data_IF_840732777976
#
_entry.id   IF_840732777976
#
_cell.length_a   1.000
_cell.length_b   1.000
_cell.length_c   1.000
_cell.angle_alpha   90.00
_cell.angle_beta   90.00
_cell.angle_gamma   90.00
#
_symmetry.space_group_name_H-M   'P 1'
#
loop_
_entity.id
_entity.type
_entity.pdbx_description
1 polymer ?
#
# COMPACT_ATOMS: atom_id res chain seq x y z
N UNK A 1 16.58 -13.75 -0.68
CA UNK A 1 17.08 -12.56 -0.46
C UNK A 1 17.47 -12.62 0.87
N UNK A 2 18.75 -12.33 1.46
CA UNK A 2 19.51 -12.30 2.46
C UNK A 2 19.62 -10.91 2.77
N UNK A 3 18.85 -10.86 4.72
CA UNK A 3 18.97 -9.15 5.02
C UNK A 3 20.43 -8.96 5.38
N UNK A 4 20.87 -7.58 4.76
CA UNK A 4 22.39 -7.53 4.77
C UNK A 4 22.08 -6.45 6.08
N UNK A 5 23.01 -6.43 6.93
CA UNK A 5 23.32 -4.91 8.00
C UNK A 5 24.25 -4.02 7.38
N UNK A 6 23.78 -3.16 6.74
CA UNK A 6 24.18 -1.85 6.40
C UNK A 6 24.38 -0.98 7.41
N UNK A 7 25.52 -0.26 7.30
CA UNK A 7 25.61 1.15 8.21
C UNK A 7 24.92 1.89 8.14
N UNK A 8 24.25 2.65 8.78
CA UNK A 8 23.31 3.80 8.90
C UNK A 8 23.44 5.08 7.65
N UNK A 9 24.92 5.28 6.96
CA UNK A 9 25.16 6.03 6.09
C UNK A 9 24.60 5.53 4.88
N UNK A 10 24.51 4.15 4.61
CA UNK A 10 23.51 3.53 3.34
C UNK A 10 22.25 4.06 3.21
N UNK A 11 21.54 4.69 4.22
CA UNK A 11 20.10 4.77 4.21
C UNK A 11 20.45 6.54 3.57
N UNK A 12 21.51 7.27 3.77
CA UNK A 12 21.50 8.18 3.21
C UNK A 12 21.84 8.56 1.73
N UNK A 13 22.55 7.41 1.57
CA UNK A 13 23.08 7.48 0.28
C UNK A 13 21.64 6.99 -0.91
N UNK A 14 20.81 5.80 -0.30
CA UNK A 14 20.12 5.38 -0.44
C UNK A 14 18.88 6.72 -1.08
N UNK A 15 18.83 7.78 -0.13
CA UNK A 15 18.00 8.45 -0.56
C UNK A 15 18.02 9.44 -1.50
N UNK A 16 19.68 9.62 -1.37
CA UNK A 16 20.61 10.59 -2.91
C UNK A 16 19.99 9.79 -3.68
N UNK A 17 20.12 8.63 -3.96
CA UNK A 17 20.34 7.46 -4.99
C UNK A 17 18.94 7.56 -5.74
N UNK A 18 18.39 7.38 -4.90
CA UNK A 18 16.81 7.60 -5.22
C UNK A 18 16.42 8.79 -6.53
N UNK A 19 16.82 10.06 -5.36
CA UNK A 19 16.46 11.12 -5.52
C UNK A 19 17.57 11.52 -7.16
N UNK A 20 18.34 11.02 -7.23
CA UNK A 20 19.40 11.23 -8.79
C UNK A 20 18.52 10.16 -10.04
N UNK A 21 18.27 9.07 -9.05
CA UNK A 21 17.01 9.12 -10.58
C UNK A 21 15.91 8.86 -10.85
N UNK A 22 15.31 9.86 -9.92
CA UNK A 22 14.38 10.78 -10.40
C UNK A 22 14.70 11.84 -11.48
N UNK A 23 15.98 12.54 -10.94
CA UNK A 23 16.45 13.31 -12.15
C UNK A 23 16.91 13.16 -13.39
N UNK A 24 17.22 11.82 -13.54
CA UNK A 24 17.94 11.16 -14.48
C UNK A 24 16.82 11.05 -15.61
N UNK A 25 15.28 11.14 -15.38
CA UNK A 25 14.24 11.12 -16.29
C UNK A 25 12.67 11.47 -15.85
N UNK A 26 12.61 12.64 -15.38
CA UNK A 26 11.26 13.12 -14.82
C UNK A 26 10.15 12.59 -15.61
N UNK A 27 10.23 13.11 -16.64
CA UNK A 27 8.70 12.66 -17.77
C UNK A 27 8.53 11.30 -17.42
N UNK A 28 9.36 10.01 -16.94
CA UNK A 28 8.70 8.76 -17.51
C UNK A 28 8.29 8.25 -15.88
N UNK A 29 8.96 8.88 -14.44
CA UNK A 29 9.08 8.76 -13.19
C UNK A 29 7.53 9.59 -13.29
N UNK A 30 6.97 10.47 -13.56
CA UNK A 30 5.97 10.95 -13.45
C UNK A 30 4.76 10.43 -14.01
N UNK A 31 4.70 9.87 -15.77
CA UNK A 31 4.09 9.13 -15.85
C UNK A 31 3.67 7.18 -15.35
N UNK A 32 4.75 6.95 -14.60
CA UNK A 32 4.79 5.63 -14.05
C UNK A 32 3.88 5.45 -12.68
N UNK A 33 4.10 6.90 -11.93
CA UNK A 33 3.48 7.43 -10.64
C UNK A 33 2.38 7.86 -10.51
N UNK A 34 2.07 8.31 -12.23
CA UNK A 34 0.83 9.01 -12.63
C UNK A 34 0.13 7.72 -13.32
N UNK A 35 0.25 6.90 -13.90
CA UNK A 35 -0.31 5.30 -14.12
C UNK A 35 -0.77 4.87 -12.86
N UNK A 36 0.34 4.67 -11.73
CA UNK A 36 0.05 4.15 -10.49
C UNK A 36 -1.17 4.45 -9.90
N UNK A 37 -1.01 6.23 -9.52
CA UNK A 37 -2.35 6.76 -9.11
C UNK A 37 -3.28 6.58 -9.98
N UNK A 38 -3.58 6.59 -11.32
CA UNK A 38 -5.15 6.62 -12.22
C UNK A 38 -5.81 5.42 -11.84
N UNK A 39 -4.96 3.60 -12.32
CA UNK A 39 -5.25 2.31 -12.22
C UNK A 39 -6.08 2.80 -10.38
N UNK A 40 -4.99 3.13 -9.01
CA UNK A 40 -5.84 3.06 -7.59
C UNK A 40 -6.85 4.02 -7.64
N UNK A 41 -7.22 5.01 -8.26
CA UNK A 41 -8.66 5.84 -8.47
C UNK A 41 -9.33 5.14 -9.27
N UNK A 42 -9.22 4.72 -10.21
CA UNK A 42 -10.36 3.54 -11.18
C UNK A 42 -10.64 2.64 -10.39
N UNK A 43 -9.93 1.64 -9.94
CA UNK A 43 -10.08 0.14 -8.96
C UNK A 43 -11.08 1.15 -7.65
N UNK A 44 -11.30 2.30 -6.96
CA UNK A 44 -12.17 3.03 -5.97
C UNK A 44 -12.86 3.54 -6.23
N UNK A 45 -13.08 3.51 -7.97
CA UNK A 45 -14.73 4.09 -8.07
C UNK A 45 -15.73 3.08 -8.17
N UNK A 46 -15.26 1.92 -8.10
CA UNK A 46 -16.05 0.35 -7.86
C UNK A 46 -16.56 0.41 -6.42
N UNK A 47 -17.00 1.16 -5.76
CA UNK A 47 -17.74 0.85 -4.67
C UNK A 47 -17.47 -0.23 -3.82
N UNK A 48 -18.38 -1.03 -4.22
CA UNK A 48 -18.45 -2.84 -3.89
C UNK A 48 -17.09 -3.63 -4.07
N UNK A 49 -16.23 -3.43 -5.53
CA UNK A 49 -15.91 -4.23 -5.43
C UNK A 49 -14.14 -3.96 -5.42
N UNK A 50 -13.74 -2.62 -5.33
CA UNK A 50 -12.70 -1.53 -4.72
C UNK A 50 -11.88 -2.19 -3.71
N UNK A 51 -12.89 -2.12 -2.93
CA UNK A 51 -11.63 -2.91 -1.52
C UNK A 51 -11.55 -4.05 -1.42
N UNK A 52 -11.97 -5.09 -2.12
CA UNK A 52 -11.69 -6.20 -2.31
C UNK A 52 -10.58 -6.43 -3.90
N UNK A 53 -10.64 -5.61 -4.52
CA UNK A 53 -9.74 -5.68 -5.65
C UNK A 53 -8.32 -5.09 -5.41
N UNK A 54 -8.65 -3.88 -4.97
CA UNK A 54 -7.58 -2.96 -4.67
C UNK A 54 -6.13 -3.50 -3.49
N UNK A 55 -6.39 -4.66 -2.99
CA UNK A 55 -5.28 -5.13 -1.82
C UNK A 55 -4.99 -6.07 -3.06
N UNK A 56 -5.36 -7.32 -4.41
CA UNK A 56 -5.68 -8.03 -4.59
C UNK A 56 -4.69 -7.48 -5.51
N UNK A 57 -4.13 -6.17 -5.93
CA UNK A 57 -3.69 -5.70 -7.12
C UNK A 57 -2.45 -4.67 -6.87
N UNK A 58 -2.73 -4.39 -5.70
CA UNK A 58 -1.59 -3.66 -4.75
C UNK A 58 0.00 -4.13 -5.37
N UNK A 59 0.15 -5.37 -4.89
CA UNK A 59 1.47 -5.86 -4.82
C UNK A 59 1.60 -6.37 -6.47
N UNK A 60 1.06 -6.33 -7.40
CA UNK A 60 1.53 -6.13 -8.88
C UNK A 60 1.41 -4.78 -9.33
N UNK A 61 0.95 -3.91 -9.09
CA UNK A 61 1.17 -2.37 -9.37
C UNK A 61 2.72 -2.33 -8.48
N UNK A 62 2.57 -2.40 -7.14
CA UNK A 62 4.22 -2.18 -6.36
C UNK A 62 5.14 -2.56 -7.96
N UNK A 63 4.59 -3.72 -8.16
CA UNK A 63 6.49 -4.78 -9.03
C UNK A 63 6.08 -3.93 -10.32
N UNK A 64 5.44 -4.14 -10.88
CA UNK A 64 4.79 -3.19 -12.04
C UNK A 64 6.43 -1.58 -12.26
N UNK A 65 5.33 -0.74 -11.01
CA UNK A 65 6.24 0.59 -11.03
C UNK A 65 8.09 -0.04 -10.63
N UNK A 66 8.18 -0.63 -9.46
CA UNK A 66 9.22 -1.43 -9.48
C UNK A 66 10.39 -1.47 -10.55
N UNK A 67 10.02 -2.42 -11.35
CA UNK A 67 10.05 -3.09 -13.26
C UNK A 67 10.79 -1.51 -13.89
N UNK A 68 9.57 -0.54 -13.89
CA UNK A 68 10.13 0.85 -14.19
C UNK A 68 11.04 1.20 -14.08
N UNK A 69 11.72 1.27 -12.33
CA UNK A 69 12.39 2.06 -11.88
C UNK A 69 13.93 1.10 -12.36
N UNK A 70 13.67 -0.12 -12.70
CA UNK A 70 14.86 -0.61 -12.82
C UNK A 70 15.21 -0.68 -14.62
N UNK A 71 14.22 -0.48 -15.05
CA UNK A 71 14.66 -0.17 -16.40
C UNK A 71 14.92 1.25 -17.24
N UNK A 72 14.39 2.36 -15.94
CA UNK A 72 15.55 3.52 -16.01
C UNK A 72 16.46 3.64 -15.83
N UNK A 73 17.04 3.05 -14.02
CA UNK A 73 18.84 2.44 -14.14
C UNK A 73 19.27 1.91 -15.29
N UNK A 74 19.04 0.89 -16.26
CA UNK A 74 19.56 0.54 -16.88
C UNK A 74 19.36 1.49 -18.37
N UNK A 75 18.78 2.68 -18.37
CA UNK A 75 18.93 3.10 -19.74
C UNK A 75 17.51 2.35 -21.09
N UNK A 76 17.00 1.85 -20.20
CA UNK A 76 16.14 0.85 -21.25
C UNK A 76 14.36 1.64 -21.29
N UNK A 77 13.96 1.94 -22.67
CA UNK A 77 12.64 1.68 -22.95
C UNK A 77 11.90 1.31 -22.09
N UNK A 78 10.76 2.08 -21.33
CA UNK A 78 9.79 1.73 -20.47
C UNK A 78 8.75 1.22 -21.38
N UNK A 79 9.35 -0.16 -21.73
CA UNK A 79 7.67 -1.24 -22.56
C UNK A 79 6.64 -2.28 -21.65
N UNK A 80 5.30 -2.29 -22.48
CA UNK A 80 4.95 -2.54 -21.32
C UNK A 80 5.14 -4.43 -20.97
N UNK A 81 5.32 -4.53 -21.46
CA UNK A 81 6.49 -6.24 -21.70
C UNK A 81 6.99 -6.74 -20.51
N UNK A 82 8.16 -5.42 -20.34
CA UNK A 82 8.94 -5.36 -19.57
C UNK A 82 8.73 -4.91 -18.10
N UNK A 83 7.32 -3.95 -18.25
CA UNK A 83 6.90 -3.43 -16.74
C UNK A 83 6.50 -4.38 -16.28
N UNK A 84 5.62 -5.11 -16.84
CA UNK A 84 4.90 -6.52 -16.33
C UNK A 84 6.31 -8.00 -16.61
N UNK A 85 6.87 -7.79 -16.48
CA UNK A 85 8.56 -8.87 -16.19
C UNK A 85 7.92 -9.09 -15.13
N UNK A 86 8.53 -10.92 -14.46
CA UNK A 86 8.34 -11.37 -13.29
C UNK A 86 6.97 -11.30 -13.11
N UNK A 87 5.56 -10.99 -13.34
CA UNK A 87 4.20 -10.98 -12.94
C UNK A 87 3.89 -12.75 -13.16
N UNK A 88 4.02 -12.79 -14.53
CA UNK A 88 3.51 -13.99 -15.08
C UNK A 88 4.45 -15.29 -14.15
N UNK A 89 5.61 -15.03 -13.61
CA UNK A 89 6.46 -15.93 -13.27
C UNK A 89 6.37 -16.24 -11.30
N UNK A 90 5.97 -14.95 -11.25
CA UNK A 90 5.39 -15.14 -9.57
C UNK A 90 4.03 -14.80 -9.38
N UNK A 91 2.93 -15.15 -10.10
CA UNK A 91 1.36 -14.50 -9.88
C UNK A 91 0.94 -15.33 -9.26
N UNK A 92 0.88 -16.70 -8.49
CA UNK A 92 0.90 -17.38 -7.41
C UNK A 92 1.44 -16.36 -5.97
N UNK A 93 2.31 -16.19 -6.12
CA UNK A 93 3.06 -15.60 -4.72
C UNK A 93 2.07 -14.15 -4.59
N UNK A 94 1.89 -13.78 -5.80
CA UNK A 94 1.39 -11.97 -5.86
C UNK A 94 -0.22 -12.67 -5.13
N UNK A 95 -0.65 -12.96 -5.85
CA UNK A 95 -2.29 -14.02 -5.50
C UNK A 95 -2.20 -14.23 -4.09
N UNK A 96 -1.02 -14.93 -3.19
CA UNK A 96 -1.09 -15.34 -1.97
C UNK A 96 -0.84 -13.98 -1.23
N UNK A 97 -0.01 -12.80 -1.80
CA UNK A 97 0.36 -11.29 -0.67
C UNK A 97 -0.69 -11.21 -1.18
N UNK A 98 -1.55 -10.68 -2.36
CA UNK A 98 -2.99 -10.28 -2.15
C UNK A 98 -4.21 -10.94 -1.00
N UNK A 99 -4.19 -11.92 -1.44
CA UNK A 99 -4.92 -13.29 -0.13
C UNK A 99 -4.59 -12.54 1.03
N UNK A 100 -3.66 -12.64 1.68
CA UNK A 100 -3.03 -12.51 2.68
C UNK A 100 -3.59 -11.05 3.67
N UNK A 101 -3.21 -10.22 2.22
CA UNK A 101 -3.58 -8.81 2.32
C UNK A 101 -5.27 -8.66 2.67
N UNK A 102 -5.55 -9.17 1.67
CA UNK A 102 -7.67 -9.29 1.97
C UNK A 102 -7.62 -9.47 3.26
N UNK A 103 -7.60 -10.50 3.58
CA UNK A 103 -7.67 -11.46 4.93
C UNK A 103 -6.82 -10.26 6.38
N UNK A 104 -5.77 -9.86 6.03
CA UNK A 104 -5.73 -8.81 7.33
C UNK A 104 -6.52 -7.31 7.01
N UNK A 105 -7.10 -6.97 5.73
CA UNK A 105 -8.25 -6.08 5.81
C UNK A 105 -9.21 -6.43 6.60
N UNK A 106 -9.80 -7.70 6.75
CA UNK A 106 -11.26 -8.39 7.01
C UNK A 106 -10.96 -8.20 8.79
N UNK A 107 -9.65 -8.67 8.61
CA UNK A 107 -9.01 -8.75 10.12
C UNK A 107 -9.38 -7.43 11.49
N UNK A 108 -8.75 -6.14 10.43
CA UNK A 108 -8.69 -4.97 10.76
C UNK A 108 -10.17 -4.17 10.97
N UNK A 109 -11.15 -4.61 10.37
CA UNK A 109 -12.47 -4.40 10.24
C UNK A 109 -13.23 -5.02 11.25
N UNK A 110 -13.10 -6.22 11.12
CA UNK A 110 -13.44 -7.00 12.34
C UNK A 110 -13.10 -6.77 14.02
N UNK A 111 -12.08 -6.28 14.50
CA UNK A 111 -11.19 -6.11 16.00
C UNK A 111 -11.63 -4.99 15.63
N UNK A 112 -11.90 -3.36 14.79
CA UNK A 112 -12.16 -2.98 14.95
C UNK A 112 -13.61 -2.39 15.33
N UNK A 113 -14.85 -3.05 15.05
CA UNK A 113 -15.85 -3.11 14.83
C UNK A 113 -16.20 -4.23 16.42
N UNK A 114 -15.43 -4.77 16.90
CA UNK A 114 -15.71 -6.12 18.03
C UNK A 114 -15.10 -4.76 19.52
N UNK A 115 -13.82 -4.14 19.13
CA UNK A 115 -13.22 -3.07 20.37
C UNK A 115 -14.39 -2.37 20.07
N UNK A 116 -14.82 -1.45 19.17
CA UNK A 116 -16.62 -0.88 19.52
C UNK A 116 -17.47 -1.07 20.07
N UNK A 117 -18.04 -2.08 20.36
CA UNK A 117 -18.62 -3.23 21.09
C UNK A 117 -18.25 -2.84 22.49
N UNK A 118 -16.92 -3.68 22.96
CA UNK A 118 -16.42 -3.70 24.44
C UNK A 118 -15.97 -2.54 24.27
N UNK A 119 -16.08 -1.73 24.17
CA UNK A 119 -15.17 -0.38 24.28
C UNK A 119 -16.43 0.99 24.33
N UNK A 120 -17.45 0.90 25.09
CA UNK A 120 -18.56 1.84 24.80
C UNK A 120 -18.17 3.37 25.20
N UNK A 121 -16.86 2.99 26.07
CA UNK A 121 -15.81 4.75 26.39
C UNK A 121 -16.71 6.35 26.05
N UNK A 122 -17.15 5.80 24.46
CA UNK A 122 -17.39 7.34 24.43
C UNK A 122 -19.30 7.41 24.13
N UNK A 123 -19.87 6.88 24.32
CA UNK A 123 -21.49 6.16 24.82
C UNK A 123 -21.83 7.85 26.15
N UNK A 124 -20.64 7.88 27.11
CA UNK A 124 -21.03 8.68 28.09
C UNK A 124 -20.93 10.17 27.94
N UNK A 125 -20.90 10.45 26.30
CA UNK A 125 -20.81 11.70 26.01
C UNK A 125 -22.69 12.30 26.08
N UNK A 126 -23.79 11.67 26.66
CA UNK A 126 -25.01 11.38 26.03
C UNK A 126 -25.60 12.84 26.78
N UNK A 127 -24.65 13.79 27.30
CA UNK A 127 -25.32 15.02 27.00
C UNK A 127 -24.98 16.18 26.25
N UNK A 128 -24.55 15.63 24.91
CA UNK A 128 -23.81 17.12 24.33
C UNK A 128 -24.87 17.18 22.71
N UNK A 129 -25.06 18.19 22.02
CA UNK A 129 -25.58 18.21 20.75
C UNK A 129 -25.76 16.97 20.24
N UNK A 130 -27.18 16.25 19.55
CA UNK A 130 -26.75 15.28 18.20
C UNK A 130 -25.48 15.66 16.80
N UNK A 131 -25.36 16.57 16.95
CA UNK A 131 -24.81 16.88 15.80
C UNK A 131 -23.27 17.15 15.74
N UNK A 132 -22.68 17.23 16.99
CA UNK A 132 -21.52 17.33 17.36
C UNK A 132 -20.66 15.98 18.12
N UNK A 133 -22.23 15.10 18.34
CA UNK A 133 -21.43 13.32 19.13
C UNK A 133 -21.19 12.68 17.66
N UNK A 134 -21.73 12.78 16.63
CA UNK A 134 -21.99 12.21 15.33
C UNK A 134 -20.38 12.12 15.03
N UNK A 135 -19.99 13.67 14.87
CA UNK A 135 -18.81 13.76 14.16
C UNK A 135 -17.45 13.28 14.97
N UNK A 136 -17.41 13.65 16.60
CA UNK A 136 -16.29 12.91 17.62
C UNK A 136 -16.15 11.40 17.50
N UNK A 137 -17.49 11.14 17.56
CA UNK A 137 -17.66 9.38 17.22
C UNK A 137 -16.95 9.10 15.90
N UNK A 138 -17.45 9.16 14.98
CA UNK A 138 -16.57 9.36 13.73
C UNK A 138 -14.56 9.32 13.73
N UNK A 139 -14.32 10.12 13.97
CA UNK A 139 -13.27 10.59 14.55
C UNK A 139 -12.62 9.41 14.82
N UNK A 140 -13.20 9.16 16.56
CA UNK A 140 -12.55 8.21 17.19
C UNK A 140 -12.53 6.91 17.02
N UNK A 141 -13.71 6.47 16.00
CA UNK A 141 -13.56 5.52 15.17
C UNK A 141 -12.44 5.43 14.27
N UNK A 142 -12.13 6.24 13.05
CA UNK A 142 -11.17 6.59 12.48
C UNK A 142 -9.69 6.41 13.11
N UNK A 143 -9.90 7.10 14.07
CA UNK A 143 -8.12 6.74 14.98
C UNK A 143 -8.04 5.63 15.42
N UNK A 144 -8.90 4.97 16.04
CA UNK A 144 -8.87 3.39 16.25
C UNK A 144 -8.48 2.76 14.65
N UNK A 145 -9.26 2.98 13.77
CA UNK A 145 -8.57 2.27 12.83
C UNK A 145 -7.51 1.98 12.15
N UNK A 146 -6.66 3.28 12.18
CA UNK A 146 -5.49 3.50 11.83
C UNK A 146 -4.74 3.12 12.93
N UNK A 147 -5.05 3.04 14.20
CA UNK A 147 -4.08 2.06 14.90
C UNK A 147 -4.00 0.45 15.18
N UNK A 148 -5.16 0.01 14.63
CA UNK A 148 -5.36 -1.52 14.40
C UNK A 148 -4.76 -1.36 13.42
N UNK A 149 -4.83 -0.91 11.69
CA UNK A 149 -4.44 -1.13 10.87
C UNK A 149 -2.65 -0.62 10.86
N UNK A 150 -2.10 0.07 11.20
CA UNK A 150 -0.67 0.23 11.51
C UNK A 150 0.02 -0.95 11.51
N UNK A 151 0.19 -2.24 12.35
CA UNK A 151 0.69 -3.43 12.26
C UNK A 151 0.73 -3.52 10.70
N UNK A 152 -0.33 -3.91 10.42
CA UNK A 152 -0.72 -4.78 8.74
C UNK A 152 -0.07 -3.92 7.53
N UNK A 153 0.09 -2.55 7.59
CA UNK A 153 0.27 -1.57 6.77
C UNK A 153 1.70 -1.43 6.80
N UNK A 154 2.19 -1.86 7.64
CA UNK A 154 3.96 -1.81 8.09
C UNK A 154 4.65 -3.21 7.46
N UNK A 155 4.03 -4.49 7.91
CA UNK A 155 3.98 -6.12 7.16
C UNK A 155 4.08 -5.80 5.98
N UNK A 156 2.87 -5.44 5.86
CA UNK A 156 3.24 -5.36 3.69
C UNK A 156 3.29 -4.50 3.15
N UNK A 157 3.96 -3.54 3.79
CA UNK A 157 4.25 -2.25 3.01
C UNK A 157 5.79 -2.61 1.88
N UNK A 158 6.69 -3.64 2.63
CA UNK A 158 7.97 -4.28 1.22
C UNK A 158 7.30 -5.54 1.13
N UNK A 159 5.96 -6.63 1.45
CA UNK A 159 6.02 -8.03 1.50
C UNK A 159 6.23 -8.21 -0.10
N UNK A 160 5.68 -6.97 -1.13
CA UNK A 160 5.21 -7.60 -2.72
C UNK A 160 6.74 -7.55 -3.11
N UNK A 161 7.89 -6.60 -2.83
CA UNK A 161 9.09 -6.08 -3.00
C UNK A 161 9.97 -7.44 -3.06
N UNK A 162 9.83 -8.02 -1.77
CA UNK A 162 10.68 -9.23 -1.05
C UNK A 162 9.84 -11.13 -1.80
N UNK A 163 9.07 -10.99 -2.10
CA UNK A 163 8.40 -11.62 -2.72
C UNK A 163 8.59 -11.91 -4.87
N UNK A 164 8.53 -10.28 -4.96
CA UNK A 164 8.38 -10.22 -6.37
C UNK A 164 9.71 -9.98 -7.52
N UNK A 165 10.34 -9.30 -6.81
CA UNK A 165 11.74 -8.74 -7.25
C UNK A 165 12.98 -9.52 -6.99
N UNK A 166 13.44 -9.52 -8.41
CA UNK A 166 14.81 -10.46 -8.68
C UNK A 166 15.56 -9.44 -9.02
#
# INVERSE_FOLDING_TARGET
>A
MQAQRLPARHGALWLLASFRLFRANPPLMTALTMGYMAAMVFINFLPLVGPIVLPLVLPLLTLVLANGCSALERGQPAHPLRLARGVKKNQVSLVRLGGLQLVGSLLILGINTALESLFPLLDGLEQSAPDQIESAAMVAFMARLVIVAAPVLLAFWFAPLLVGWE
#
